data_IF_694055303976
#
_entry.id   IF_694055303976
#
_cell.length_a   1.000
_cell.length_b   1.000
_cell.length_c   1.000
_cell.angle_alpha   90.00
_cell.angle_beta   90.00
_cell.angle_gamma   90.00
#
_symmetry.space_group_name_H-M   'P 1'
#
loop_
_entity.id
_entity.type
_entity.pdbx_description
1 polymer ?
#
# COMPACT_ATOMS: atom_id res chain seq x y z
N UNK A 1 50.57 -6.91 -16.18
CA UNK A 1 49.71 -7.70 -16.25
C UNK A 1 49.66 -8.41 -14.89
N UNK A 2 50.68 -8.90 -14.76
CA UNK A 2 50.31 -9.88 -13.51
C UNK A 2 50.21 -9.28 -12.01
N UNK A 3 50.76 -8.33 -12.37
CA UNK A 3 50.91 -6.89 -10.99
C UNK A 3 49.47 -6.74 -11.18
N UNK A 4 48.72 -6.45 -11.75
CA UNK A 4 47.19 -5.71 -12.05
C UNK A 4 46.01 -6.95 -11.19
N UNK A 5 46.44 -8.07 -11.64
CA UNK A 5 45.89 -9.60 -11.32
C UNK A 5 46.30 -9.44 -9.63
N UNK A 6 47.12 -9.48 -9.17
CA UNK A 6 47.27 -9.01 -7.66
C UNK A 6 46.56 -8.24 -7.07
N UNK A 7 46.86 -6.92 -7.47
CA UNK A 7 45.50 -6.08 -6.88
C UNK A 7 44.12 -6.58 -6.90
N UNK A 8 43.56 -6.46 -7.62
CA UNK A 8 42.32 -7.27 -7.91
C UNK A 8 41.81 -8.37 -6.67
N UNK A 9 42.85 -9.66 -6.86
CA UNK A 9 42.41 -10.60 -5.95
C UNK A 9 42.35 -9.61 -4.26
N UNK A 10 43.38 -8.63 -4.22
CA UNK A 10 43.48 -8.22 -2.32
C UNK A 10 41.67 -7.35 -2.48
N UNK A 11 41.61 -6.84 -3.22
CA UNK A 11 40.09 -6.40 -2.77
C UNK A 11 38.45 -6.84 -2.49
N UNK A 12 38.52 -8.00 -3.36
CA UNK A 12 37.35 -9.01 -3.29
C UNK A 12 37.47 -9.61 -1.75
N UNK A 13 38.12 -9.81 -1.38
CA UNK A 13 38.55 -10.31 0.11
C UNK A 13 38.34 -9.51 0.86
N UNK A 14 37.75 -8.31 1.29
CA UNK A 14 36.78 -7.14 1.76
C UNK A 14 35.38 -7.04 2.10
N UNK A 15 34.65 -7.57 1.08
CA UNK A 15 33.10 -7.47 0.55
C UNK A 15 32.59 -8.78 0.52
N UNK A 16 33.43 -9.96 1.42
CA UNK A 16 32.98 -11.21 1.70
C UNK A 16 31.96 -11.71 2.86
N UNK A 17 31.55 -10.30 3.76
CA UNK A 17 30.71 -11.28 4.98
C UNK A 17 29.09 -10.23 4.60
N UNK A 18 28.30 -10.59 3.74
CA UNK A 18 26.39 -10.01 4.27
C UNK A 18 26.25 -11.16 3.38
N UNK A 19 26.24 -12.68 3.82
CA UNK A 19 25.49 -13.71 3.64
C UNK A 19 24.63 -13.67 4.97
N UNK A 20 23.16 -13.54 4.53
CA UNK A 20 21.76 -13.60 4.88
C UNK A 20 21.07 -13.82 3.81
N UNK A 21 20.73 -14.68 3.39
CA UNK A 21 19.52 -16.35 3.50
C UNK A 21 18.37 -15.24 2.53
N UNK A 22 18.16 -16.17 1.93
CA UNK A 22 16.88 -16.87 1.03
C UNK A 22 15.70 -16.84 1.99
N UNK A 23 14.85 -15.96 2.68
CA UNK A 23 13.66 -16.69 2.78
C UNK A 23 12.75 -16.12 1.81
N UNK A 24 12.22 -16.96 1.06
CA UNK A 24 11.13 -16.68 0.16
C UNK A 24 9.71 -17.04 1.41
N UNK A 25 9.33 -15.30 1.22
CA UNK A 25 8.06 -14.77 2.15
C UNK A 25 7.23 -14.19 1.03
N UNK A 26 6.20 -14.57 0.34
CA UNK A 26 4.87 -14.08 -0.05
C UNK A 26 4.47 -13.41 1.43
N UNK A 27 5.05 -12.11 1.40
CA UNK A 27 3.75 -11.42 1.99
C UNK A 27 2.62 -10.96 1.94
N UNK A 28 1.70 -12.43 1.87
CA UNK A 28 0.55 -12.36 2.76
C UNK A 28 0.49 -11.31 3.43
N UNK A 29 0.42 -10.01 3.70
CA UNK A 29 0.04 -9.85 4.82
C UNK A 29 -1.74 -10.32 5.65
N UNK A 30 -1.60 -11.39 6.22
CA UNK A 30 -2.55 -11.43 7.06
C UNK A 30 -2.63 -10.87 7.94
N UNK A 31 -3.59 -9.86 8.44
CA UNK A 31 -4.22 -8.91 9.00
C UNK A 31 -4.56 -10.14 10.03
N UNK A 32 -4.64 -10.77 11.29
CA UNK A 32 -4.53 -11.63 11.88
C UNK A 32 -5.68 -10.55 13.05
N UNK A 33 -6.92 -11.38 13.04
CA UNK A 33 -8.12 -11.08 13.96
C UNK A 33 -8.88 -10.39 14.62
N UNK A 34 -10.04 -10.21 13.06
CA UNK A 34 -11.43 -10.30 13.25
C UNK A 34 -12.29 -10.56 11.94
N UNK A 35 -13.20 -11.25 11.63
CA UNK A 35 -13.69 -11.99 10.72
C UNK A 35 -13.87 -10.72 9.70
N UNK A 36 -12.93 -10.84 8.53
CA UNK A 36 -13.21 -10.27 7.41
C UNK A 36 -14.01 -9.14 7.41
N UNK A 37 -13.48 -8.36 8.08
CA UNK A 37 -14.70 -7.26 8.23
C UNK A 37 -13.76 -6.19 7.22
N UNK A 38 -14.57 -5.94 5.88
CA UNK A 38 -13.52 -5.09 5.01
C UNK A 38 -14.35 -3.56 4.76
N UNK A 39 -13.45 -3.14 4.80
CA UNK A 39 -13.93 -1.71 4.49
C UNK A 39 -13.93 -1.44 2.54
N UNK A 40 -15.27 -1.19 2.58
CA UNK A 40 -15.88 -0.95 1.31
C UNK A 40 -16.94 -0.20 0.44
N UNK A 41 -16.55 0.20 -0.46
CA UNK A 41 -17.78 1.08 -0.56
C UNK A 41 -18.65 0.85 -2.29
N UNK A 42 -19.47 0.34 -2.31
CA UNK A 42 -20.15 -0.11 -3.39
C UNK A 42 -20.56 1.47 -4.65
N UNK A 43 -20.21 1.06 -5.75
CA UNK A 43 -19.79 2.30 -6.79
C UNK A 43 -21.16 2.76 -7.35
N UNK A 44 -22.35 2.06 -7.36
CA UNK A 44 -23.69 1.77 -7.98
C UNK A 44 -24.43 2.79 -6.56
N UNK A 45 -24.39 1.58 -6.03
CA UNK A 45 -25.65 1.45 -4.27
C UNK A 45 -24.98 3.03 -3.62
N UNK A 46 -23.75 3.55 -3.67
CA UNK A 46 -22.97 5.03 -2.76
C UNK A 46 -23.45 3.95 -1.36
N UNK A 47 -23.20 3.08 -1.19
CA UNK A 47 -23.46 2.48 -0.06
C UNK A 47 -21.87 1.80 0.35
N UNK A 48 -21.42 2.52 2.17
CA UNK A 48 -20.64 2.22 2.39
C UNK A 48 -20.51 0.72 3.41
N UNK A 49 -19.14 -0.41 3.52
CA UNK A 49 -20.08 -1.49 4.86
C UNK A 49 -20.26 -0.97 6.10
N UNK A 50 -20.29 -1.78 6.81
CA UNK A 50 -20.73 -1.49 8.63
C UNK A 50 -19.62 -1.30 9.20
N UNK A 51 -18.81 -1.59 8.96
CA UNK A 51 -17.42 -1.04 9.18
C UNK A 51 -16.99 0.69 9.35
N UNK A 52 -17.17 1.08 7.59
CA UNK A 52 -16.92 2.48 7.62
C UNK A 52 -18.14 3.53 7.84
N UNK A 53 -19.42 3.10 8.23
CA UNK A 53 -20.31 3.90 8.61
C UNK A 53 -20.23 3.66 10.23
N UNK A 54 -19.90 2.67 10.93
CA UNK A 54 -19.87 2.62 12.45
C UNK A 54 -18.69 3.78 12.91
N UNK A 55 -17.39 3.88 12.50
CA UNK A 55 -16.22 4.15 12.41
C UNK A 55 -16.00 5.76 11.77
N UNK A 56 -16.22 5.75 10.52
CA UNK A 56 -15.60 7.00 9.49
C UNK A 56 -16.91 8.36 10.01
N UNK A 57 -16.37 9.13 10.13
CA UNK A 57 -16.56 10.10 10.47
C UNK A 57 -17.32 10.93 8.95
N UNK A 58 -18.85 12.16 9.09
CA UNK A 58 -19.11 12.23 7.57
C UNK A 58 -18.09 12.44 6.60
N UNK A 59 -16.98 13.38 7.13
CA UNK A 59 -16.18 14.29 6.46
C UNK A 59 -15.36 12.94 5.67
N UNK A 60 -14.84 12.23 6.66
CA UNK A 60 -13.84 10.50 5.90
C UNK A 60 -14.97 10.21 5.14
N UNK A 61 -16.27 9.88 5.52
CA UNK A 61 -17.09 9.12 4.08
C UNK A 61 -16.74 9.82 2.97
N UNK A 62 -17.72 10.94 2.96
CA UNK A 62 -17.33 12.21 1.56
C UNK A 62 -15.94 12.06 1.28
N UNK A 63 -14.81 12.21 1.69
CA UNK A 63 -13.20 11.50 0.99
C UNK A 63 -13.10 10.39 0.72
N UNK A 64 -13.74 9.43 1.09
CA UNK A 64 -13.68 7.97 0.36
C UNK A 64 -14.68 8.04 -0.83
N UNK A 65 -15.53 8.23 -0.45
CA UNK A 65 -17.02 8.45 -1.40
C UNK A 65 -16.39 8.99 -3.46
N UNK A 66 -15.65 10.28 -2.48
CA UNK A 66 -14.95 11.05 -3.27
C UNK A 66 -14.04 10.27 -4.47
N UNK A 67 -12.92 9.36 -3.03
CA UNK A 67 -11.57 9.21 -3.96
C UNK A 67 -12.08 8.16 -4.80
N UNK A 68 -13.08 6.97 -4.50
CA UNK A 68 -13.55 6.08 -5.56
C UNK A 68 -14.29 6.37 -6.82
N UNK A 69 -15.30 7.72 -6.54
CA UNK A 69 -15.97 7.98 -7.64
C UNK A 69 -15.10 8.74 -8.54
N UNK A 70 -14.09 9.43 -8.10
CA UNK A 70 -13.29 10.64 -8.94
C UNK A 70 -11.61 10.34 -8.71
N UNK A 71 -11.34 9.05 -9.30
CA UNK A 71 -9.75 8.71 -9.09
C UNK A 71 -8.83 9.35 -10.01
N UNK A 72 -9.68 9.79 -11.37
CA UNK A 72 -8.55 10.56 -12.26
C UNK A 72 -8.71 11.68 -11.54
N UNK A 73 -8.87 12.76 -10.79
CA UNK A 73 -8.72 13.78 -10.18
C UNK A 73 -7.39 13.52 -8.99
N UNK A 74 -7.68 12.52 -8.29
CA UNK A 74 -6.56 12.02 -7.35
C UNK A 74 -5.21 11.62 -7.69
N UNK A 75 -5.36 10.69 -8.93
CA UNK A 75 -4.03 10.00 -9.53
C UNK A 75 -3.27 11.20 -9.95
N UNK A 76 -3.64 12.57 -10.16
CA UNK A 76 -2.70 13.42 -10.51
C UNK A 76 -2.09 14.25 -8.87
N UNK A 77 -2.69 13.80 -7.92
CA UNK A 77 -2.91 15.02 -6.65
C UNK A 77 -1.34 14.02 -6.08
N UNK A 78 -0.11 14.16 -5.74
CA UNK A 78 0.56 13.75 -4.99
C UNK A 78 0.44 13.32 -3.23
N UNK A 79 0.59 12.63 -2.74
CA UNK A 79 0.30 11.91 -1.06
C UNK A 79 1.87 12.50 -0.26
N UNK A 80 1.38 12.88 0.52
CA UNK A 80 2.47 13.23 1.52
C UNK A 80 2.17 12.77 3.01
N UNK A 81 1.51 11.44 2.81
CA UNK A 81 1.43 10.49 4.23
C UNK A 81 2.82 10.01 4.85
N UNK A 82 4.21 9.38 3.69
CA UNK A 82 5.12 9.59 4.15
C UNK A 82 4.81 7.54 3.49
N UNK A 83 3.61 6.91 3.55
CA UNK A 83 3.54 5.85 3.68
C UNK A 83 3.93 5.23 2.29
N UNK A 84 4.43 5.50 1.65
CA UNK A 84 4.90 5.02 -0.10
C UNK A 84 6.02 3.62 0.34
N UNK A 85 7.10 3.81 1.12
CA UNK A 85 7.65 2.36 1.01
C UNK A 85 7.02 1.20 2.40
N UNK A 86 5.92 1.98 2.80
CA UNK A 86 5.46 0.87 3.84
C UNK A 86 4.05 0.58 2.69
N UNK A 87 3.14 0.68 2.39
CA UNK A 87 1.83 0.53 2.35
C UNK A 87 2.36 0.78 0.44
N UNK A 88 2.98 1.13 -0.56
CA UNK A 88 3.54 1.32 -1.62
C UNK A 88 2.22 2.16 -2.07
N UNK A 89 1.60 2.97 -1.46
CA UNK A 89 0.80 4.48 -1.83
C UNK A 89 1.65 5.55 -2.60
N UNK A 90 1.32 5.57 -4.02
CA UNK A 90 1.98 6.62 -4.98
C UNK A 90 1.40 7.76 -5.13
N UNK A 91 0.23 8.08 -4.66
CA UNK A 91 -0.72 9.12 -5.09
C UNK A 91 -1.71 9.39 -4.26
N UNK A 92 -2.78 10.47 -4.19
CA UNK A 92 -4.37 10.16 -3.05
C UNK A 92 -5.12 9.08 -3.40
N UNK A 93 -4.77 8.74 -4.58
CA UNK A 93 -6.18 7.70 -4.74
C UNK A 93 -5.65 6.40 -4.37
N UNK A 94 -4.84 5.95 -3.92
CA UNK A 94 -3.65 4.98 -3.65
C UNK A 94 -3.99 5.08 -2.22
N UNK A 95 -4.26 6.12 -1.43
CA UNK A 95 -4.23 6.31 -0.03
C UNK A 95 -5.56 6.28 0.49
N UNK A 96 -6.45 5.70 -0.19
CA UNK A 96 -7.75 5.74 0.25
C UNK A 96 -8.57 4.58 -0.30
N UNK A 97 -8.01 3.80 -1.77
CA UNK A 97 -8.30 2.70 -2.60
C UNK A 97 -7.47 2.08 -2.91
N UNK A 98 -7.69 0.40 -2.22
CA UNK A 98 -7.01 -0.35 -2.34
C UNK A 98 -6.75 -0.89 -3.82
N UNK A 99 -7.89 -1.58 -4.04
CA UNK A 99 -8.00 -2.09 -5.08
C UNK A 99 -10.09 -1.59 -5.70
N UNK A 100 -10.57 -1.94 -6.46
CA UNK A 100 -11.91 -2.30 -7.34
C UNK A 100 -11.96 -3.51 -8.28
N UNK A 101 -12.89 -4.02 -7.36
CA UNK A 101 -13.19 -5.14 -8.71
C UNK A 101 -15.15 -4.96 -8.89
N UNK A 102 -15.68 -5.27 -10.39
CA UNK A 102 -16.90 -4.41 -10.62
C UNK A 102 -17.12 -3.26 -10.30
N UNK A 103 -18.20 -3.20 -9.37
CA UNK A 103 -18.58 -2.01 -8.62
C UNK A 103 -17.80 -1.93 -7.05
N UNK A 104 -17.47 -2.72 -6.71
CA UNK A 104 -16.80 -2.60 -5.47
C UNK A 104 -15.58 -1.90 -5.02
N UNK A 105 -15.26 -0.90 -4.44
CA UNK A 105 -14.33 -0.42 -3.87
C UNK A 105 -13.73 -1.05 -2.81
N UNK A 106 -12.54 -1.93 -2.26
CA UNK A 106 -12.11 -2.03 -1.38
C UNK A 106 -11.11 -0.91 -0.81
N UNK A 107 -11.65 -0.37 0.22
CA UNK A 107 -10.43 0.66 0.87
C UNK A 107 -9.64 0.26 2.02
N UNK A 108 -8.83 1.55 1.36
CA UNK A 108 -7.61 1.23 2.66
C UNK A 108 -8.46 2.18 4.13
N UNK A 109 -8.25 1.51 5.08
CA UNK A 109 -8.41 1.89 6.04
C UNK A 109 -7.57 3.24 7.33
N UNK A 110 -6.58 3.52 7.06
CA UNK A 110 -5.67 4.01 7.63
C UNK A 110 -6.00 5.71 7.62
N UNK A 111 -7.03 6.02 6.33
CA UNK A 111 -7.50 7.58 6.29
C UNK A 111 -9.04 7.59 6.62
N UNK A 112 -9.76 6.43 7.64
CA UNK A 112 -10.90 6.77 8.28
C UNK A 112 -10.98 7.41 9.76
N UNK A 113 -9.89 7.82 10.19
CA UNK A 113 -9.44 8.93 11.56
C UNK A 113 -8.28 8.33 12.27
#
# INVERSE_FOLDING_TARGET
MKKFMIFVASCILLFGLSACNSSENDSEQTSQGSGDIKAEYNLDTKEFSPMMTQYGSKESLEAYAFAAEHPQVLDHMPCYCGCFETDGHTNNTACFIDSVDGNIATLDSMGLG
#
